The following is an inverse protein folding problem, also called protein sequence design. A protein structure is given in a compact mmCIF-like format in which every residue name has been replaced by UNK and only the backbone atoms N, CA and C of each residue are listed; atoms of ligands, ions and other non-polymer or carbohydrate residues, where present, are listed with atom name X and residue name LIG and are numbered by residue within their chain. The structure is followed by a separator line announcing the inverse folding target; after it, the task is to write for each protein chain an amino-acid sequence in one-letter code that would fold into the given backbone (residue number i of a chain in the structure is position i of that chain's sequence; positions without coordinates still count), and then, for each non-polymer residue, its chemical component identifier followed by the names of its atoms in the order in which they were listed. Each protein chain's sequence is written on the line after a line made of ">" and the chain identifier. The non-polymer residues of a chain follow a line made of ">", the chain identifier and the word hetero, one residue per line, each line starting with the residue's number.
data_IF_858681220594
#
_entry.id   IF_858681220594
#
_cell.length_a   1.000
_cell.length_b   1.000
_cell.length_c   1.000
_cell.angle_alpha   90.00
_cell.angle_beta   90.00
_cell.angle_gamma   90.00
#
_symmetry.space_group_name_H-M   'P 1'
#
loop_
_entity.id
_entity.type
_entity.pdbx_description
1 polymer ?
#
# COMPACT_ATOMS: atom_id res chain seq x y z
N UNK A 1 -31.01 79.82 12.01
CA UNK A 1 -29.90 79.19 12.42
C UNK A 1 -30.21 77.86 12.91
N UNK A 2 -30.04 76.87 11.34
CA UNK A 2 -30.44 75.24 11.69
C UNK A 2 -29.53 74.28 12.06
N UNK A 3 -29.05 74.03 12.80
CA UNK A 3 -27.61 73.23 12.83
C UNK A 3 -28.00 71.86 12.16
N UNK A 4 -27.24 71.88 10.82
CA UNK A 4 -26.91 70.12 10.54
C UNK A 4 -26.11 69.70 11.05
N UNK A 5 -26.50 68.05 11.88
CA UNK A 5 -26.03 67.27 11.73
C UNK A 5 -25.72 66.53 10.65
N UNK A 6 -24.55 65.88 10.37
CA UNK A 6 -23.90 65.64 9.16
C UNK A 6 -23.81 64.59 9.98
N UNK A 7 -23.88 63.09 10.21
CA UNK A 7 -23.54 61.95 10.40
C UNK A 7 -22.67 61.17 9.56
N UNK A 8 -21.18 61.59 9.86
CA UNK A 8 -20.23 60.49 9.05
C UNK A 8 -20.41 59.13 9.90
N UNK A 9 -21.22 58.37 8.71
CA UNK A 9 -20.91 56.94 9.07
C UNK A 9 -19.79 55.99 8.62
N UNK A 10 -18.78 56.15 9.40
CA UNK A 10 -17.52 55.18 8.84
C UNK A 10 -17.91 53.63 8.73
N UNK A 11 -17.95 53.91 7.93
CA UNK A 11 -17.82 52.00 6.82
C UNK A 11 -16.43 51.49 7.10
N UNK A 12 -16.31 50.75 7.90
CA UNK A 12 -15.17 50.06 8.20
C UNK A 12 -15.45 48.87 7.29
N UNK A 13 -14.89 48.65 6.52
CA UNK A 13 -14.65 47.88 5.11
C UNK A 13 -13.45 47.10 5.70
N UNK A 14 -13.97 46.10 7.03
CA UNK A 14 -13.16 44.89 7.14
C UNK A 14 -12.86 44.17 5.58
N UNK A 15 -11.70 44.33 5.23
CA UNK A 15 -11.58 43.25 4.43
C UNK A 15 -11.01 42.14 4.94
N UNK A 16 -12.44 41.60 5.02
CA UNK A 16 -12.24 40.18 5.36
C UNK A 16 -10.60 40.17 4.00
N UNK A 17 -9.68 39.38 3.80
CA UNK A 17 -8.98 38.70 3.43
C UNK A 17 -9.47 37.33 3.34
N UNK A 18 -10.15 37.05 2.44
CA UNK A 18 -10.36 35.97 1.86
C UNK A 18 -8.61 34.85 2.53
N UNK A 19 -8.90 34.22 3.42
CA UNK A 19 -8.03 32.93 3.58
C UNK A 19 -7.93 32.35 2.18
N UNK A 20 -6.73 32.59 1.81
CA UNK A 20 -6.82 32.07 0.29
C UNK A 20 -6.99 30.42 0.61
N UNK A 21 -8.32 29.60 -0.26
CA UNK A 21 -8.58 28.64 -0.16
C UNK A 21 -7.41 27.47 -0.48
N UNK A 22 -6.02 26.77 0.68
CA UNK A 22 -5.35 26.36 0.70
C UNK A 22 -5.80 25.14 0.05
N UNK A 23 -5.23 24.85 -0.97
CA UNK A 23 -5.45 23.49 -1.40
C UNK A 23 -3.69 22.44 -1.78
N UNK A 24 -3.64 21.84 -0.62
CA UNK A 24 -2.17 21.24 -0.50
C UNK A 24 -2.37 20.17 -1.58
N UNK A 25 -1.58 20.48 -2.59
CA UNK A 25 -0.89 19.08 -3.48
C UNK A 25 -0.88 17.74 -2.58
N UNK A 26 -1.44 16.88 -3.46
CA UNK A 26 -1.24 15.59 -2.64
C UNK A 26 -0.42 14.52 -4.29
N UNK A 27 0.54 13.52 -3.46
CA UNK A 27 0.93 12.49 -3.86
C UNK A 27 0.20 11.17 -3.08
N UNK A 28 -0.39 9.87 -4.11
CA UNK A 28 -0.55 9.13 -3.54
C UNK A 28 0.16 7.92 -3.73
N UNK A 29 0.16 6.82 -2.69
CA UNK A 29 0.89 5.88 -2.84
C UNK A 29 0.35 5.17 -2.59
N UNK A 30 0.56 3.73 -3.33
CA UNK A 30 -0.28 2.55 -3.77
C UNK A 30 0.05 1.60 -2.56
N UNK A 31 -0.94 0.45 -2.56
CA UNK A 31 -0.14 -0.68 -1.45
C UNK A 31 -0.29 -1.43 -2.32
N UNK A 32 -0.44 -3.26 -1.19
CA UNK A 32 0.52 -4.29 -2.94
C UNK A 32 -0.48 -4.27 -3.32
N UNK A 33 -0.72 -4.68 -4.55
CA UNK A 33 -1.36 -4.66 -5.82
C UNK A 33 -2.03 -3.49 -6.37
N UNK A 34 -1.74 -2.21 -5.70
CA UNK A 34 -2.59 -0.85 -6.14
C UNK A 34 -1.73 -0.08 -7.51
N UNK A 35 -0.98 -0.40 -7.98
CA UNK A 35 -0.43 0.07 -9.12
C UNK A 35 -0.54 -0.92 -11.05
N UNK A 36 -0.98 -0.56 -11.84
CA UNK A 36 -0.73 -1.51 -12.43
C UNK A 36 0.43 -1.82 -13.38
N UNK A 37 0.42 -2.95 -13.86
CA UNK A 37 2.12 -3.54 -13.67
C UNK A 37 2.06 -3.90 -15.76
N UNK A 38 2.99 -3.49 -16.47
CA UNK A 38 3.05 -3.60 -17.89
C UNK A 38 4.23 -4.61 -18.00
N UNK A 39 3.82 -5.58 -18.98
CA UNK A 39 5.05 -6.33 -19.04
C UNK A 39 5.64 -6.70 -21.30
N UNK A 40 6.71 -6.96 -21.44
CA UNK A 40 7.27 -7.41 -22.90
C UNK A 40 7.51 -8.40 -22.68
N UNK A 41 7.74 -9.62 -23.77
CA UNK A 41 8.12 -11.02 -23.52
C UNK A 41 9.00 -10.78 -24.77
N UNK A 42 10.06 -11.31 -24.37
CA UNK A 42 11.52 -11.78 -25.42
C UNK A 42 11.60 -13.34 -24.96
N UNK A 43 11.08 -14.53 -24.68
CA UNK A 43 11.50 -15.55 -24.55
C UNK A 43 11.94 -16.53 -25.60
N UNK A 44 13.02 -17.29 -25.13
CA UNK A 44 13.93 -18.51 -26.05
C UNK A 44 13.47 -19.32 -25.06
N UNK A 45 13.08 -19.67 -24.00
CA UNK A 45 12.50 -21.21 -23.30
C UNK A 45 11.21 -21.14 -23.57
N UNK A 46 10.91 -22.35 -23.56
CA UNK A 46 9.02 -22.80 -23.80
C UNK A 46 8.29 -22.26 -22.36
N UNK A 47 7.46 -21.53 -22.51
CA UNK A 47 6.33 -21.16 -21.49
C UNK A 47 5.74 -22.56 -21.00
N UNK A 48 5.01 -22.48 -19.56
CA UNK A 48 4.08 -23.51 -18.94
C UNK A 48 3.63 -24.18 -19.74
N UNK A 49 2.60 -23.75 -20.84
CA UNK A 49 1.70 -23.96 -21.74
C UNK A 49 1.77 -23.28 -23.02
N UNK A 50 1.59 -24.27 -24.21
CA UNK A 50 1.73 -23.71 -25.75
C UNK A 50 0.81 -22.77 -26.27
N UNK A 51 -0.36 -22.38 -25.13
CA UNK A 51 -0.87 -21.23 -26.09
C UNK A 51 -0.10 -19.90 -24.92
N UNK A 52 0.90 -19.75 -24.02
CA UNK A 52 1.54 -18.75 -23.88
C UNK A 52 2.19 -18.33 -24.29
N UNK A 53 2.23 -16.72 -24.47
CA UNK A 53 3.12 -16.20 -25.53
C UNK A 53 4.06 -16.75 -25.24
N UNK A 54 5.10 -16.14 -26.01
CA UNK A 54 6.49 -16.19 -25.93
C UNK A 54 6.90 -14.76 -26.44
N UNK A 55 6.22 -14.15 -26.98
CA UNK A 55 6.72 -12.82 -27.97
C UNK A 55 5.96 -11.76 -27.43
N UNK A 56 5.52 -10.81 -27.32
CA UNK A 56 4.76 -9.36 -27.31
C UNK A 56 5.80 -8.46 -27.38
N UNK A 57 5.05 -7.33 -27.78
CA UNK A 57 4.89 -5.54 -27.51
C UNK A 57 4.31 -5.62 -26.10
N UNK A 58 4.59 -4.52 -25.21
CA UNK A 58 3.86 -3.82 -24.29
C UNK A 58 2.50 -4.00 -23.93
N UNK A 59 1.86 -5.40 -22.97
CA UNK A 59 0.91 -5.43 -22.41
C UNK A 59 0.68 -5.34 -21.07
N UNK A 60 -0.98 -5.15 -21.03
CA UNK A 60 -1.11 -4.71 -19.20
C UNK A 60 -1.00 -6.07 -18.44
N UNK A 61 0.02 -6.00 -17.78
CA UNK A 61 0.03 -7.71 -17.18
C UNK A 61 -0.38 -7.45 -15.82
N UNK A 62 -0.97 -6.50 -15.03
CA UNK A 62 -1.51 -6.06 -14.00
C UNK A 62 -2.44 -4.76 -13.92
N UNK A 63 -3.53 -5.10 -13.46
CA UNK A 63 -4.65 -6.21 -13.95
C UNK A 63 -5.14 -6.40 -15.30
N UNK A 64 -5.14 -7.62 -15.57
CA UNK A 64 -5.66 -8.01 -16.48
C UNK A 64 -6.96 -9.31 -15.71
N UNK A 65 -8.13 -8.87 -15.95
CA UNK A 65 -8.76 -10.46 -15.46
C UNK A 65 -8.52 -11.46 -16.60
N UNK A 66 -8.35 -11.33 -17.88
CA UNK A 66 -8.48 -12.39 -18.73
C UNK A 66 -7.19 -13.47 -18.39
N UNK A 67 -6.18 -12.39 -17.88
CA UNK A 67 -5.01 -13.51 -17.81
C UNK A 67 -5.00 -14.20 -16.22
N UNK A 68 -6.00 -14.12 -15.37
CA UNK A 68 -6.22 -14.79 -14.10
C UNK A 68 -7.13 -15.90 -14.25
N UNK A 69 -7.58 -16.27 -15.21
CA UNK A 69 -9.03 -17.18 -15.24
C UNK A 69 -8.02 -18.45 -14.96
N UNK A 70 -9.05 -19.54 -14.42
CA UNK A 70 -8.21 -20.71 -14.20
C UNK A 70 -7.30 -21.67 -15.20
N UNK A 71 -7.65 -20.90 -16.88
CA UNK A 71 -7.22 -22.19 -17.72
C UNK A 71 -5.71 -21.28 -18.68
N UNK A 72 -5.39 -20.28 -17.96
CA UNK A 72 -4.18 -18.87 -18.20
C UNK A 72 -3.65 -17.91 -17.44
N UNK A 73 -4.39 -18.43 -16.06
CA UNK A 73 -3.39 -18.21 -14.47
C UNK A 73 -2.33 -18.60 -14.58
N UNK A 74 -1.71 -19.92 -15.15
CA UNK A 74 -0.22 -20.14 -15.35
C UNK A 74 0.80 -19.46 -15.83
N UNK A 75 -0.01 -18.76 -17.67
CA UNK A 75 0.87 -17.92 -17.89
C UNK A 75 1.16 -16.59 -17.36
N UNK A 76 0.29 -16.01 -16.67
CA UNK A 76 0.04 -14.74 -15.70
C UNK A 76 1.25 -14.87 -14.87
N UNK A 77 1.16 -16.14 -14.08
CA UNK A 77 2.35 -16.60 -12.78
C UNK A 77 3.63 -16.26 -13.18
N UNK A 78 3.97 -17.53 -14.79
CA UNK A 78 5.35 -17.23 -15.00
C UNK A 78 5.68 -15.95 -15.51
N UNK A 79 4.92 -15.10 -16.25
CA UNK A 79 4.98 -13.56 -15.94
C UNK A 79 5.22 -12.67 -15.26
N UNK A 80 4.49 -13.19 -13.92
CA UNK A 80 4.33 -11.90 -13.07
C UNK A 80 5.62 -12.43 -11.85
N UNK A 81 6.06 -13.69 -11.64
CA UNK A 81 6.80 -13.88 -10.78
C UNK A 81 8.48 -13.59 -11.22
N UNK A 82 9.26 -13.64 -9.68
CA UNK A 82 10.51 -13.73 -9.71
C UNK A 82 11.34 -14.68 -9.59
N UNK A 83 13.00 -14.35 -9.55
CA UNK A 83 13.55 -15.40 -9.66
C UNK A 83 14.57 -14.83 -8.36
N UNK A 84 14.61 -15.43 -7.55
CA UNK A 84 15.98 -15.15 -6.43
C UNK A 84 17.26 -15.72 -6.57
N UNK A 85 18.16 -14.46 -6.48
CA UNK A 85 19.62 -14.74 -6.45
C UNK A 85 20.08 -14.61 -5.23
N UNK A 86 20.91 -16.17 -4.81
CA UNK A 86 20.98 -16.30 -3.38
C UNK A 86 22.44 -15.60 -3.03
N UNK A 87 23.60 -15.12 -4.13
CA UNK A 87 24.61 -14.91 -3.79
C UNK A 87 24.49 -12.84 -3.99
N UNK A 88 23.18 -12.77 -4.46
CA UNK A 88 23.68 -10.75 -4.68
C UNK A 88 22.32 -10.80 -3.51
N UNK A 89 21.36 -11.51 -3.08
CA UNK A 89 20.23 -11.46 -2.04
C UNK A 89 19.23 -10.24 -2.87
N UNK A 90 19.36 -10.79 -4.24
CA UNK A 90 18.11 -9.55 -5.01
C UNK A 90 17.37 -10.54 -6.33
N UNK A 91 15.71 -10.04 -6.30
CA UNK A 91 14.91 -10.33 -6.93
C UNK A 91 15.57 -10.04 -8.55
N UNK A 92 15.09 -10.87 -9.89
CA UNK A 92 15.17 -10.44 -10.97
C UNK A 92 13.98 -10.65 -11.55
N UNK A 93 13.22 -9.77 -12.86
CA UNK A 93 11.98 -10.73 -13.61
C UNK A 93 12.70 -11.92 -14.18
N UNK A 94 12.24 -13.03 -14.91
CA UNK A 94 12.46 -14.03 -15.63
C UNK A 94 12.92 -13.71 -16.54
N UNK A 95 14.20 -14.51 -17.28
CA UNK A 95 14.18 -14.39 -19.07
C UNK A 95 13.54 -14.34 -19.57
N UNK A 96 14.02 -12.95 -20.63
CA UNK A 96 12.99 -12.56 -21.59
C UNK A 96 11.44 -11.98 -20.72
N UNK A 97 11.36 -11.69 -19.77
CA UNK A 97 9.93 -10.96 -19.47
C UNK A 97 10.70 -9.19 -18.98
N UNK A 98 10.45 -8.40 -19.20
CA UNK A 98 10.93 -7.16 -18.69
C UNK A 98 9.22 -6.43 -18.50
N UNK A 99 10.01 -5.94 -17.26
CA UNK A 99 8.46 -5.23 -16.38
C UNK A 99 8.57 -3.69 -16.55
N UNK A 100 7.49 -3.20 -16.59
CA UNK A 100 7.55 -1.72 -16.61
C UNK A 100 6.01 -0.99 -15.54
N UNK A 101 6.35 -0.27 -14.85
CA UNK A 101 5.62 0.13 -14.14
C UNK A 101 5.22 1.91 -14.34
N UNK A 102 3.94 1.64 -15.23
CA UNK A 102 3.46 3.17 -16.07
C UNK A 102 2.92 3.88 -15.15
N UNK A 103 2.32 5.40 -15.59
CA UNK A 103 1.99 6.20 -15.01
C UNK A 103 2.73 7.22 -13.69
N UNK A 104 3.79 6.90 -13.60
CA UNK A 104 4.82 8.02 -12.66
C UNK A 104 4.73 8.90 -12.75
N UNK A 105 3.87 10.12 -11.04
CA UNK A 105 4.03 11.66 -11.47
C UNK A 105 2.30 11.66 -11.76
N UNK A 106 1.45 10.93 -12.67
CA UNK A 106 -0.29 11.15 -12.71
C UNK A 106 -0.76 9.73 -11.77
N UNK A 107 -2.51 9.96 -11.71
CA UNK A 107 -2.75 9.52 -11.24
C UNK A 107 -3.52 8.25 -11.56
N UNK A 108 -3.59 8.32 -13.04
CA UNK A 108 -4.19 7.17 -13.74
C UNK A 108 -3.97 5.72 -13.36
N UNK A 109 -3.06 5.36 -12.96
CA UNK A 109 -2.40 4.08 -13.00
C UNK A 109 -2.87 3.76 -11.55
N UNK A 110 -3.17 4.20 -10.60
CA UNK A 110 -3.06 4.45 -8.90
C UNK A 110 -5.21 4.71 -8.71
N UNK A 111 -5.13 5.13 -9.91
CA UNK A 111 -7.05 5.42 -9.72
C UNK A 111 -7.73 4.18 -9.91
N UNK A 112 -7.20 3.25 -10.77
CA UNK A 112 -7.76 1.56 -11.34
C UNK A 112 -6.96 1.06 -11.38
N UNK A 113 -7.23 -0.52 -10.87
CA UNK A 113 -6.38 -1.37 -11.04
C UNK A 113 -6.24 -1.91 -12.41
N UNK A 114 -6.87 -1.60 -13.56
CA UNK A 114 -7.05 -1.94 -14.77
C UNK A 114 -6.95 -0.94 -15.74
N UNK A 115 -6.36 -0.41 -16.85
CA UNK A 115 -6.64 0.56 -17.93
C UNK A 115 -8.32 0.41 -18.19
N UNK A 116 -8.55 -0.25 -18.45
CA UNK A 116 -10.17 0.23 -18.67
C UNK A 116 -11.26 0.87 -17.78
N UNK A 117 -10.46 0.95 -16.85
CA UNK A 117 -11.00 1.95 -15.80
C UNK A 117 -12.42 1.71 -15.29
N UNK A 118 -12.86 0.48 -15.24
CA UNK A 118 -13.89 -0.13 -15.06
C UNK A 118 -14.00 -0.18 -12.88
N UNK A 119 -15.36 0.05 -13.28
CA UNK A 119 -15.81 0.74 -11.47
C UNK A 119 -15.60 -0.81 -10.56
N UNK A 120 -15.65 -1.85 -10.87
CA UNK A 120 -14.95 -2.81 -10.21
C UNK A 120 -13.38 -2.78 -9.84
N UNK A 121 -12.72 -2.18 -10.60
CA UNK A 121 -11.18 -2.42 -9.93
C UNK A 121 -11.08 -0.83 -10.26
N UNK A 122 -12.27 -0.03 -9.50
CA UNK A 122 -11.45 1.60 -8.70
C UNK A 122 -10.90 1.02 -7.13
N UNK A 123 -9.81 1.67 -6.95
CA UNK A 123 -9.07 1.78 -6.14
C UNK A 123 -9.15 3.63 -5.67
N UNK A 124 -7.91 4.07 -5.68
CA UNK A 124 -8.10 5.32 -5.03
C UNK A 124 -9.21 6.56 -6.23
N UNK A 125 -9.59 6.11 -7.48
CA UNK A 125 -10.36 6.92 -8.10
C UNK A 125 -11.74 7.52 -7.25
N UNK A 126 -12.33 7.18 -6.12
CA UNK A 126 -13.22 7.99 -5.93
C UNK A 126 -12.64 9.27 -4.63
N UNK A 127 -11.64 8.80 -4.08
CA UNK A 127 -10.61 10.23 -3.32
C UNK A 127 -10.49 11.42 -4.52
N UNK A 128 -9.61 10.80 -6.11
CA UNK A 128 -9.06 11.52 -6.87
C UNK A 128 -10.26 12.28 -7.79
N UNK A 129 -11.14 11.43 -7.66
CA UNK A 129 -12.55 12.33 -8.18
C UNK A 129 -13.23 13.37 -7.73
N UNK A 130 -13.47 13.09 -6.07
CA UNK A 130 -13.76 14.43 -4.85
C UNK A 130 -13.07 15.33 -5.38
N UNK A 131 -12.21 14.91 -4.94
CA UNK A 131 -10.64 16.32 -4.84
C UNK A 131 -10.80 17.16 -6.48
N UNK A 132 -10.51 16.49 -7.71
CA UNK A 132 -11.15 17.04 -9.13
C UNK A 132 -12.31 17.39 -8.85
N UNK A 133 -13.58 17.72 -8.21
CA UNK A 133 -14.63 18.08 -8.09
C UNK A 133 -14.49 19.69 -7.06
N UNK A 134 -13.53 19.64 -6.60
CA UNK A 134 -12.81 20.51 -5.59
C UNK A 134 -12.06 21.71 -6.18
N UNK A 135 -11.51 21.67 -7.23
CA UNK A 135 -10.59 22.12 -8.20
C UNK A 135 -9.33 21.65 -8.34
N UNK A 136 -9.27 20.59 -7.89
CA UNK A 136 -7.64 20.07 -8.26
C UNK A 136 -7.64 19.24 -9.55
N UNK A 137 -6.21 19.21 -9.47
CA UNK A 137 -5.87 19.00 -11.12
C UNK A 137 -4.68 17.78 -11.39
N UNK A 138 -4.90 16.53 -11.90
CA UNK A 138 -4.28 15.38 -12.71
C UNK A 138 -3.21 15.57 -13.07
N UNK A 139 -2.01 15.41 -12.82
CA UNK A 139 -0.81 15.51 -13.05
C UNK A 139 -0.23 16.80 -12.54
N UNK A 140 -0.65 17.65 -11.77
CA UNK A 140 -0.24 18.83 -11.21
C UNK A 140 -0.67 19.13 -9.85
N UNK A 141 -1.23 18.97 -8.93
CA UNK A 141 -1.53 19.19 -7.54
C UNK A 141 -1.96 17.82 -6.97
N UNK A 142 -2.54 16.87 -7.95
CA UNK A 142 -2.88 15.61 -7.41
C UNK A 142 -1.74 14.68 -8.79
N UNK A 143 -1.07 13.41 -7.84
CA UNK A 143 0.02 13.19 -8.35
C UNK A 143 0.31 11.39 -8.12
N UNK A 144 0.39 10.49 -8.88
CA UNK A 144 0.57 9.26 -8.28
C UNK A 144 2.06 8.75 -8.24
N UNK A 145 2.14 7.75 -7.22
CA UNK A 145 3.83 7.21 -7.19
C UNK A 145 3.34 5.78 -7.48
N UNK A 146 3.01 5.52 -8.07
CA UNK A 146 3.31 3.73 -8.65
C UNK A 146 4.73 3.02 -8.60
N UNK A 147 4.74 2.08 -7.93
CA UNK A 147 6.00 1.24 -7.77
C UNK A 147 5.49 -0.23 -7.91
N UNK A 148 6.78 -1.09 -8.10
CA UNK A 148 6.82 -2.52 -8.17
C UNK A 148 6.44 -3.24 -6.99
N UNK A 149 4.91 -3.05 -6.82
CA UNK A 149 4.70 -3.72 -5.46
C UNK A 149 5.52 -5.28 -4.94
N UNK A 150 5.69 -6.37 -6.27
CA UNK A 150 6.26 -7.54 -5.83
C UNK A 150 7.24 -7.44 -5.10
N UNK A 151 8.18 -6.29 -5.09
CA UNK A 151 9.63 -6.15 -5.00
C UNK A 151 9.65 -5.41 -3.31
N UNK A 152 10.18 -5.81 -2.55
CA UNK A 152 10.30 -5.54 -0.76
C UNK A 152 11.36 -4.37 -0.68
N UNK A 153 10.90 -3.82 0.47
CA UNK A 153 11.94 -2.54 0.72
C UNK A 153 13.47 -2.23 0.05
N UNK A 154 14.41 -3.43 0.00
CA UNK A 154 15.58 -3.91 -0.11
C UNK A 154 15.67 -3.27 -1.63
N UNK A 155 15.28 -3.55 -2.51
CA UNK A 155 15.28 -3.68 -4.06
C UNK A 155 14.35 -2.44 -4.45
N UNK A 156 14.19 -1.03 -3.86
CA UNK A 156 13.29 -0.48 -4.37
C UNK A 156 14.03 1.33 -4.49
N UNK A 157 15.47 1.01 -3.90
CA UNK A 157 15.96 2.13 -4.06
C UNK A 157 15.87 3.39 -5.31
N UNK A 158 15.56 2.84 -6.52
CA UNK A 158 15.44 3.62 -7.96
C UNK A 158 13.88 4.24 -7.74
N UNK A 159 13.06 3.74 -7.02
CA UNK A 159 11.28 4.38 -6.88
C UNK A 159 11.88 5.33 -5.58
N UNK A 160 12.74 4.90 -4.65
CA UNK A 160 12.69 5.94 -3.75
C UNK A 160 13.52 7.77 -4.12
N UNK A 161 14.42 7.63 -4.58
CA UNK A 161 15.68 8.56 -5.46
C UNK A 161 13.96 8.98 -6.38
N UNK A 162 13.12 8.35 -7.69
CA UNK A 162 12.42 9.06 -8.16
C UNK A 162 10.92 9.78 -7.30
N UNK A 163 10.70 9.38 -6.20
CA UNK A 163 9.91 9.60 -5.20
C UNK A 163 10.17 10.56 -4.48
N UNK A 164 11.21 10.86 -4.25
CA UNK A 164 12.37 12.43 -3.87
C UNK A 164 12.27 13.19 -5.11
N UNK A 165 12.46 13.15 -6.00
CA UNK A 165 12.10 14.36 -6.92
C UNK A 165 10.67 14.92 -7.46
N UNK A 166 10.04 13.68 -7.44
CA UNK A 166 9.06 13.70 -7.88
C UNK A 166 7.94 14.76 -6.32
N UNK A 167 8.45 14.78 -5.12
CA UNK A 167 7.96 15.00 -4.07
C UNK A 167 8.68 16.92 -4.32
N UNK A 168 9.87 17.05 -5.02
CA UNK A 168 10.42 18.22 -5.42
C UNK A 168 9.69 19.21 -6.31
N UNK A 169 9.63 18.28 -7.08
CA UNK A 169 9.03 18.41 -8.70
C UNK A 169 7.16 19.27 -8.40
N UNK A 170 6.67 18.25 -7.38
CA UNK A 170 5.47 18.47 -7.11
C UNK A 170 5.46 20.06 -6.47
N UNK A 171 5.90 19.58 -5.56
CA UNK A 171 6.22 21.32 -4.52
C UNK A 171 6.30 22.24 -5.40
N UNK A 172 7.89 22.09 -6.38
CA UNK A 172 7.62 23.72 -7.18
C UNK A 172 6.68 24.00 -8.97
N UNK A 173 5.98 23.00 -8.54
CA UNK A 173 5.14 23.30 -9.84
C UNK A 173 3.49 23.53 -8.91
N UNK A 174 3.25 23.48 -7.80
CA UNK A 174 2.35 24.10 -6.99
C UNK A 174 2.86 25.43 -6.12
N UNK A 175 3.35 26.42 -6.15
CA UNK A 175 3.81 27.29 -6.26
C UNK A 175 4.52 27.55 -4.26
N UNK A 176 5.54 26.30 -4.42
CA UNK A 176 6.62 26.14 -3.41
C UNK A 176 5.55 25.67 -1.64
N UNK A 177 4.27 25.12 -2.12
CA UNK A 177 3.16 24.43 -1.48
C UNK A 177 3.85 23.62 -0.82
N UNK A 178 3.79 22.76 0.74
CA UNK A 178 3.73 21.60 0.88
C UNK A 178 2.83 20.07 0.84
N UNK A 179 3.88 19.62 0.29
CA UNK A 179 3.03 18.09 0.08
C UNK A 179 2.34 16.93 1.37
N UNK A 180 0.83 16.87 0.85
CA UNK A 180 0.72 15.98 1.73
C UNK A 180 0.43 14.43 0.97
N UNK A 181 1.46 13.60 1.90
CA UNK A 181 1.40 12.15 1.14
C UNK A 181 -0.03 11.29 1.29
N UNK A 182 -0.69 10.60 0.94
CA UNK A 182 -1.13 9.29 0.61
C UNK A 182 -1.34 8.13 0.41
N UNK A 183 -1.35 7.42 1.44
CA UNK A 183 -0.85 6.40 1.04
C UNK A 183 -2.29 5.29 1.59
N UNK A 184 -1.73 3.90 1.14
CA UNK A 184 -2.89 3.19 1.28
C UNK A 184 -1.96 1.44 1.28
N UNK A 185 -2.18 0.95 2.59
CA UNK A 185 -1.97 -0.43 3.10
C UNK A 185 -0.22 -0.29 2.85
N UNK A 186 0.08 -1.54 1.86
CA UNK A 186 1.71 -1.48 2.00
C UNK A 186 2.39 0.02 1.92
N UNK A 187 1.92 0.69 0.57
CA UNK A 187 2.49 2.31 0.50
C UNK A 187 2.73 3.15 1.40
N UNK A 188 2.50 2.82 2.80
CA UNK A 188 2.25 3.06 4.50
C UNK A 188 3.75 3.30 4.76
N UNK A 189 3.80 1.94 4.61
CA UNK A 189 5.63 1.62 5.56
C UNK A 189 6.28 2.08 4.41
N UNK A 190 6.34 1.87 3.14
CA UNK A 190 7.36 2.12 2.11
C UNK A 190 7.65 3.83 2.04
N UNK A 191 6.76 4.73 2.44
CA UNK A 191 6.48 5.98 2.45
C UNK A 191 7.30 6.21 3.96
N UNK A 192 6.81 5.67 5.09
CA UNK A 192 7.61 5.35 6.29
C UNK A 192 9.51 5.58 6.17
N UNK A 193 9.53 4.40 5.07
CA UNK A 193 11.27 4.41 5.53
C UNK A 193 11.49 5.06 4.47
N UNK A 194 11.09 5.71 3.34
CA UNK A 194 11.70 6.71 2.52
C UNK A 194 11.78 8.29 3.98
N UNK A 195 10.71 8.48 4.53
CA UNK A 195 10.65 9.40 5.08
C UNK A 195 12.06 9.33 6.39
N UNK A 196 12.46 8.17 6.94
CA UNK A 196 13.50 8.09 8.04
C UNK A 196 14.56 8.07 6.65
N UNK A 197 14.78 8.16 5.76
CA UNK A 197 16.21 8.39 4.77
C UNK A 197 16.07 10.15 4.85
N UNK A 198 15.16 10.69 4.97
CA UNK A 198 14.80 12.15 4.45
C UNK A 198 15.39 13.34 5.79
N UNK A 199 16.22 14.06 5.70
CA UNK A 199 16.36 15.25 7.07
C UNK A 199 15.55 15.91 7.22
N UNK A 200 15.62 16.25 8.49
CA UNK A 200 14.04 17.22 9.21
C UNK A 200 14.38 18.42 8.58
N UNK A 201 15.10 19.17 7.42
CA UNK A 201 15.13 20.15 6.68
C UNK A 201 14.27 19.95 6.07
N UNK A 202 14.46 18.56 5.42
CA UNK A 202 13.88 17.88 3.57
C UNK A 202 12.48 17.80 4.46
N UNK A 203 11.76 17.37 5.00
CA UNK A 203 10.46 17.04 5.66
C UNK A 203 9.65 18.56 6.13
N UNK A 204 10.72 19.26 7.01
CA UNK A 204 10.07 20.41 7.61
C UNK A 204 10.06 21.72 6.27
N UNK A 205 10.60 21.31 4.88
CA UNK A 205 10.14 22.19 3.32
C UNK A 205 9.49 21.68 2.67
N UNK A 206 9.38 20.30 2.87
CA UNK A 206 8.58 19.98 1.72
C UNK A 206 7.25 18.81 2.07
N UNK A 207 7.08 18.58 3.34
CA UNK A 207 6.14 17.55 3.69
C UNK A 207 5.03 18.25 4.52
N UNK A 208 3.87 18.24 4.27
CA UNK A 208 2.63 18.96 5.01
C UNK A 208 2.71 17.74 6.70
N UNK A 209 2.06 16.94 5.31
CA UNK A 209 1.41 15.66 6.27
C UNK A 209 1.27 14.57 6.08
N UNK A 210 0.87 13.03 6.24
CA UNK A 210 0.64 11.79 6.22
C UNK A 210 -0.60 11.65 5.65
N UNK A 211 -1.20 10.95 5.29
CA UNK A 211 -2.13 10.28 5.59
C UNK A 211 -2.58 8.84 4.90
N UNK A 212 -2.62 8.10 6.43
CA UNK A 212 -2.46 6.87 5.68
C UNK A 212 -3.65 5.83 6.14
N UNK A 213 -3.90 5.42 5.15
CA UNK A 213 -5.13 4.42 4.87
C UNK A 213 -5.02 3.01 5.29
N UNK A 214 -5.43 2.54 6.15
CA UNK A 214 -4.97 0.99 6.10
C UNK A 214 -3.86 0.59 6.61
N UNK A 215 -2.43 0.85 6.75
CA UNK A 215 -1.72 0.58 7.12
C UNK A 215 -1.56 -0.80 7.58
N UNK A 216 -0.45 -1.92 7.30
CA UNK A 216 0.18 -2.92 7.82
C UNK A 216 0.96 -2.59 8.88
N UNK A 217 1.37 -1.54 10.18
CA UNK A 217 2.62 -1.14 10.70
C UNK A 217 3.48 -2.82 11.16
N UNK A 218 2.33 -3.45 11.51
CA UNK A 218 2.90 -4.63 12.13
C UNK A 218 3.13 -5.61 11.01
N UNK A 219 2.57 -5.83 9.45
CA UNK A 219 2.34 -7.22 9.28
C UNK A 219 1.23 -7.71 9.29
N UNK A 220 0.50 -9.12 8.49
CA UNK A 220 -0.88 -9.43 8.67
C UNK A 220 -0.90 -10.95 8.55
N UNK A 221 -1.63 -11.45 9.18
CA UNK A 221 -1.41 -12.84 9.15
C UNK A 221 -2.10 -13.48 7.55
N UNK A 222 -2.67 -12.70 6.76
CA UNK A 222 -3.09 -12.90 5.52
C UNK A 222 -1.69 -13.22 4.58
N UNK A 223 -0.62 -12.52 5.30
CA UNK A 223 0.38 -12.88 3.92
C UNK A 223 1.12 -14.45 4.61
N UNK A 224 1.12 -15.10 5.30
CA UNK A 224 1.41 -16.32 5.88
C UNK A 224 0.52 -17.23 5.02
N UNK A 225 -0.79 -16.92 4.73
CA UNK A 225 -1.77 -18.14 4.07
C UNK A 225 -0.98 -17.74 2.45
N UNK A 226 -0.65 -16.58 2.24
CA UNK A 226 -0.04 -16.51 0.54
C UNK A 226 1.25 -17.46 0.67
N UNK A 227 2.12 -17.49 1.36
CA UNK A 227 3.26 -18.17 1.74
C UNK A 227 3.25 -19.58 1.17
N UNK A 228 2.25 -19.84 2.69
CA UNK A 228 1.85 -21.60 2.28
C UNK A 228 0.47 -22.05 1.79
N UNK A 229 -0.33 -21.74 1.45
CA UNK A 229 -1.16 -22.28 0.32
C UNK A 229 -1.78 -21.27 -0.88
N UNK A 230 -1.32 -20.37 -0.91
CA UNK A 230 -1.65 -19.71 -1.57
C UNK A 230 -3.10 -18.82 -1.06
N UNK A 231 -3.35 -18.02 -2.02
CA UNK A 231 -4.59 -16.57 -1.73
C UNK A 231 -4.71 -16.26 -2.90
N UNK A 232 -6.21 -16.47 -3.08
CA UNK A 232 -7.55 -15.91 -4.17
C UNK A 232 -7.31 -14.66 -3.83
N UNK A 233 -7.02 -13.75 -3.11
CA UNK A 233 -7.02 -12.19 -2.57
C UNK A 233 -8.55 -11.75 -3.18
N UNK A 234 -9.25 -12.54 -2.74
CA UNK A 234 -10.67 -12.53 -2.66
C UNK A 234 -11.59 -11.92 -4.07
N UNK A 235 -10.58 -12.72 -5.14
CA UNK A 235 -11.14 -13.05 -6.19
C UNK A 235 -11.30 -14.38 -6.71
N UNK A 236 -13.20 -14.78 -6.24
CA UNK A 236 -13.32 -16.03 -6.89
C UNK A 236 -13.21 -17.16 -7.58
N UNK A 237 -12.72 -16.51 -9.01
CA UNK A 237 -11.45 -17.01 -10.10
C UNK A 237 -10.32 -17.35 -10.16
N UNK A 238 -9.85 -16.92 -9.24
CA UNK A 238 -8.27 -17.73 -8.95
C UNK A 238 -8.41 -18.39 -8.18
N UNK A 239 -7.31 -19.60 -8.73
CA UNK A 239 -6.87 -20.65 -7.75
C UNK A 239 -6.14 -20.27 -7.01
N UNK A 240 -6.01 -20.65 -5.45
CA UNK A 240 -4.91 -20.18 -4.90
C UNK A 240 -3.68 -20.86 -5.23
N UNK A 241 -3.95 -22.06 -5.27
CA UNK A 241 -2.62 -23.12 -5.55
C UNK A 241 -1.52 -22.52 -6.41
N UNK A 242 -2.09 -22.35 -7.88
CA UNK A 242 -1.78 -21.89 -9.02
C UNK A 242 -0.85 -20.55 -8.73
N UNK A 243 -1.98 -19.58 -7.93
CA UNK A 243 -1.46 -18.03 -7.67
C UNK A 243 0.18 -18.20 -7.05
N UNK A 244 0.25 -19.17 -5.79
CA UNK A 244 1.27 -19.24 -4.85
C UNK A 244 2.48 -18.77 -5.63
N UNK A 245 2.93 -19.62 -6.87
CA UNK A 245 4.22 -19.20 -6.77
C UNK A 245 4.71 -17.69 -7.20
N UNK A 246 3.68 -16.82 -8.18
CA UNK A 246 3.95 -15.71 -7.88
C UNK A 246 3.68 -15.16 -6.49
N UNK A 247 2.79 -15.15 -5.72
CA UNK A 247 2.66 -15.07 -4.30
C UNK A 247 4.50 -14.83 -3.58
N UNK A 248 4.48 -16.18 -3.54
CA UNK A 248 6.10 -16.66 -2.71
C UNK A 248 6.94 -16.04 -3.60
N UNK A 249 7.02 -15.47 -4.64
CA UNK A 249 8.55 -15.06 -5.29
C UNK A 249 8.18 -13.34 -5.45
N UNK A 250 7.25 -12.84 -4.48
CA UNK A 250 7.14 -11.37 -4.36
C UNK A 250 7.76 -11.01 -2.88
N UNK A 251 9.39 -10.71 -2.58
CA UNK A 251 9.36 -9.94 -1.50
C UNK A 251 9.00 -9.44 -0.62
N UNK A 252 8.07 -8.70 -1.12
CA UNK A 252 6.77 -7.94 -0.89
C UNK A 252 5.52 -8.95 0.30
N UNK A 253 5.35 -9.78 -0.30
CA UNK A 253 4.77 -10.71 0.47
C UNK A 253 5.12 -11.02 1.86
N UNK A 254 6.58 -11.70 1.86
CA UNK A 254 7.55 -11.75 2.77
C UNK A 254 7.62 -10.46 3.82
N UNK A 255 7.66 -9.09 3.58
CA UNK A 255 7.86 -8.14 4.45
C UNK A 255 6.59 -7.44 5.13
N UNK A 256 5.29 -8.14 4.26
CA UNK A 256 4.13 -7.60 5.48
C UNK A 256 3.51 -8.80 6.15
N UNK A 257 4.92 -9.85 6.37
CA UNK A 257 3.93 -10.64 7.53
C UNK A 257 4.45 -10.34 9.10
N UNK A 258 3.63 -10.69 9.85
CA UNK A 258 3.57 -10.79 11.23
C UNK A 258 4.82 -9.94 11.74
N UNK A 259 5.39 -8.67 12.44
CA UNK A 259 6.20 -8.68 13.25
C UNK A 259 6.00 -9.13 14.74
N UNK A 260 7.46 -9.37 15.13
CA UNK A 260 7.70 -9.97 16.51
C UNK A 260 7.15 -8.80 17.42
N UNK A 261 7.19 -7.65 17.39
CA UNK A 261 7.04 -6.38 17.44
C UNK A 261 5.11 -6.22 17.88
N UNK A 262 4.54 -6.99 17.32
CA UNK A 262 3.11 -6.65 17.30
C UNK A 262 2.36 -8.05 17.84
N UNK A 263 3.20 -9.47 17.45
CA UNK A 263 2.68 -10.37 18.16
C UNK A 263 2.92 -11.17 18.95
N UNK A 264 2.97 -11.49 20.25
CA UNK A 264 3.33 -12.60 21.55
C UNK A 264 4.30 -13.21 21.25
N UNK A 265 5.67 -13.49 21.82
CA UNK A 265 6.49 -14.72 21.35
C UNK A 265 6.28 -15.84 20.79
N UNK A 266 5.01 -16.15 21.78
CA UNK A 266 4.41 -17.38 22.40
C UNK A 266 2.95 -17.60 21.76
N UNK A 267 2.66 -16.85 20.72
CA UNK A 267 1.32 -16.38 20.36
C UNK A 267 1.36 -17.35 18.85
N UNK A 268 0.53 -18.79 18.65
CA UNK A 268 0.81 -19.01 17.40
C UNK A 268 -0.29 -19.21 16.67
N UNK A 269 0.31 -18.27 15.52
CA UNK A 269 -0.45 -17.85 13.96
C UNK A 269 -0.36 -18.89 13.15
N UNK A 270 0.58 -19.93 13.09
CA UNK A 270 -0.13 -21.25 12.30
C UNK A 270 -0.07 -22.81 13.15
N UNK A 271 -0.79 -23.77 12.57
CA UNK A 271 -0.97 -24.85 13.26
C UNK A 271 -0.79 -25.85 12.20
N UNK A 272 0.08 -26.50 12.14
CA UNK A 272 -0.03 -27.67 11.29
C UNK A 272 0.47 -29.07 12.26
N UNK A 273 0.36 -29.84 11.37
CA UNK A 273 0.47 -31.69 11.62
C UNK A 273 1.64 -32.12 12.39
N UNK A 274 2.64 -31.31 11.99
CA UNK A 274 4.35 -31.18 12.42
C UNK A 274 4.33 -30.64 13.65
N UNK A 275 4.14 -29.21 13.94
CA UNK A 275 4.11 -28.35 15.04
C UNK A 275 3.46 -27.38 14.76
N UNK A 276 3.23 -25.98 16.02
CA UNK A 276 2.28 -24.81 15.93
C UNK A 276 4.01 -23.62 15.58
N UNK A 277 3.60 -22.70 15.39
CA UNK A 277 4.61 -21.93 14.28
C UNK A 277 3.77 -20.47 15.27
N UNK A 278 5.15 -19.95 15.82
CA UNK A 278 4.80 -18.30 16.34
C UNK A 278 5.74 -17.73 15.23
N UNK A 279 5.71 -16.22 15.57
CA UNK A 279 6.08 -15.55 14.89
C UNK A 279 7.61 -15.36 14.78
N UNK A 280 8.07 -15.84 16.05
CA UNK A 280 9.72 -16.41 16.34
C UNK A 280 9.71 -17.44 14.95
N UNK A 281 9.23 -18.34 14.65
CA UNK A 281 9.66 -19.83 13.92
C UNK A 281 9.48 -19.90 12.31
N UNK A 282 10.22 -18.34 11.66
CA UNK A 282 9.47 -18.67 10.58
C UNK A 282 10.39 -19.78 9.93
N UNK A 283 11.55 -19.35 9.84
CA UNK A 283 13.10 -20.37 9.19
C UNK A 283 12.60 -21.69 9.22
N UNK A 284 12.15 -22.26 10.46
CA UNK A 284 11.12 -23.31 10.49
C UNK A 284 9.87 -23.78 9.70
N UNK A 285 9.19 -22.62 9.84
CA UNK A 285 8.30 -22.79 8.58
C UNK A 285 8.12 -22.96 7.25
N UNK A 286 9.17 -21.75 6.82
CA UNK A 286 9.95 -21.84 5.90
C UNK A 286 10.36 -23.18 5.45
N UNK A 287 11.34 -24.00 5.59
CA UNK A 287 11.63 -25.18 5.67
C UNK A 287 10.76 -26.47 5.49
N UNK A 288 10.08 -26.36 6.63
CA UNK A 288 8.45 -27.09 6.81
C UNK A 288 7.75 -27.14 5.13
N UNK A 289 7.47 -26.10 4.55
CA UNK A 289 6.82 -25.88 3.52
C UNK A 289 7.68 -26.23 2.06
N UNK A 290 8.70 -26.74 2.45
CA UNK A 290 9.71 -26.53 0.84
C UNK A 290 10.12 -25.43 0.67
N UNK A 291 10.60 -24.23 0.94
CA UNK A 291 10.18 -23.08 0.55
C UNK A 291 11.31 -21.67 1.59
N UNK A 292 12.42 -22.37 1.53
CA UNK A 292 13.62 -21.59 2.15
C UNK A 292 13.75 -19.94 1.74
N UNK A 293 13.54 -19.87 0.85
CA UNK A 293 13.78 -18.32 0.18
C UNK A 293 12.71 -17.24 0.76
N UNK A 294 12.08 -17.84 1.03
CA UNK A 294 10.56 -16.48 1.58
C UNK A 294 11.13 -16.54 3.23
N UNK A 295 11.91 -17.48 3.96
CA UNK A 295 13.09 -17.12 4.56
C UNK A 295 14.06 -15.67 4.76
N UNK A 296 14.48 -15.94 3.56
CA UNK A 296 15.69 -15.02 3.24
C UNK A 296 15.17 -13.92 2.70
N UNK A 297 13.96 -13.46 2.11
CA UNK A 297 12.89 -12.56 1.92
C UNK A 297 12.56 -11.54 3.18
N UNK A 298 11.99 -12.79 4.21
CA UNK A 298 11.66 -11.63 5.40
C UNK A 298 13.14 -11.56 6.47
N UNK A 299 14.09 -12.32 5.91
CA UNK A 299 15.28 -11.23 6.92
C UNK A 299 15.86 -10.56 6.26
N UNK A 300 15.64 -10.07 5.46
CA UNK A 300 16.42 -9.09 4.03
C UNK A 300 15.44 -7.66 4.22
N UNK A 301 14.18 -7.46 4.78
CA UNK A 301 13.33 -6.91 5.29
C UNK A 301 13.10 -6.53 6.27
N UNK A 302 13.11 -7.46 7.49
CA UNK A 302 12.10 -7.75 8.60
C UNK A 302 12.51 -6.44 9.37
N UNK A 303 14.29 -5.55 9.45
CA UNK A 303 14.78 -4.56 10.17
C UNK A 303 14.81 -3.72 9.75
N UNK A 304 14.43 -3.32 8.22
CA UNK A 304 14.16 -1.70 7.75
C UNK A 304 13.25 -1.17 8.44
N UNK A 305 12.03 -1.14 8.68
CA UNK A 305 10.58 -0.36 9.65
C UNK A 305 10.09 -1.31 10.82
N UNK A 306 11.12 -2.31 11.39
CA UNK A 306 10.80 -2.88 12.31
C UNK A 306 10.49 -2.10 13.59
N UNK A 307 11.31 -1.45 13.80
CA UNK A 307 11.32 -0.48 15.06
C UNK A 307 10.09 0.88 15.09
N UNK A 308 9.74 0.91 13.93
CA UNK A 308 8.62 1.60 13.35
C UNK A 308 8.65 2.93 14.25
N UNK A 309 10.12 3.56 13.89
CA UNK A 309 10.04 4.84 14.34
C UNK A 309 8.95 5.86 14.01
N UNK A 310 8.86 7.32 14.52
CA UNK A 310 7.92 7.89 14.47
C UNK A 310 8.37 8.36 13.14
N UNK A 311 7.58 9.18 12.18
CA UNK A 311 8.01 9.73 10.55
C UNK A 311 8.40 11.23 11.26
N UNK A 312 8.10 11.92 12.30
CA UNK A 312 8.22 13.09 12.79
C UNK A 312 7.76 14.30 11.87
N UNK A 313 6.65 13.58 11.42
CA UNK A 313 5.88 14.79 10.46
C UNK A 313 4.27 14.54 11.26
N UNK A 314 3.45 15.56 10.90
CA UNK A 314 1.38 15.27 11.38
C UNK A 314 1.46 14.04 10.72
N UNK A 315 1.03 13.04 11.18
CA UNK A 315 0.23 12.15 10.37
C UNK A 315 -1.16 12.00 10.77
N UNK A 316 -2.25 11.26 9.96
CA UNK A 316 -3.19 10.99 10.21
C UNK A 316 -3.66 9.73 9.75
N UNK A 317 -4.15 9.00 10.48
CA UNK A 317 -4.06 7.15 10.65
C UNK A 317 -5.83 6.87 10.45
N UNK A 318 -6.10 6.44 9.38
CA UNK A 318 -7.52 5.53 8.73
C UNK A 318 -7.54 4.51 8.92
N UNK A 319 -8.27 3.54 9.45
CA UNK A 319 -8.81 2.24 9.63
C UNK A 319 -9.98 1.47 9.79
N UNK A 320 -10.38 0.82 9.34
CA UNK A 320 -10.81 -0.86 9.45
C UNK A 320 -10.83 -1.19 10.78
N UNK A 321 -12.13 -1.26 11.23
CA UNK A 321 -12.17 -2.33 12.64
C UNK A 321 -13.59 -3.43 12.45
N UNK A 322 -13.29 -4.10 13.47
CA UNK A 322 -14.25 -4.99 13.53
C UNK A 322 -14.77 -5.73 12.07
N UNK A 323 -13.78 -5.91 11.59
CA UNK A 323 -14.12 -6.78 10.34
C UNK A 323 -13.87 -8.32 10.37
N UNK A 324 -13.80 -9.44 10.42
CA UNK A 324 -13.62 -10.56 10.23
C UNK A 324 -12.03 -10.69 9.55
N UNK A 325 -10.59 -11.13 10.41
CA UNK A 325 -9.47 -10.81 9.69
C UNK A 325 -8.70 -12.24 10.20
N UNK A 326 -7.61 -12.92 9.27
CA UNK A 326 -7.05 -13.65 9.76
C UNK A 326 -6.66 -13.37 10.93
N UNK A 327 -6.60 -14.97 11.43
CA UNK A 327 -5.76 -14.40 13.05
C UNK A 327 -4.96 -15.30 13.90
N UNK A 328 -5.47 -17.01 13.05
CA UNK A 328 -4.45 -18.02 12.84
C UNK A 328 -4.82 -19.27 12.06
N UNK A 329 -3.97 -19.54 11.20
CA UNK A 329 -4.18 -20.60 10.07
C UNK A 329 -4.09 -22.49 10.57
N UNK A 330 -5.00 -22.72 10.71
CA UNK A 330 -5.18 -24.25 11.28
C UNK A 330 -5.07 -24.95 9.96
N UNK A 331 -3.90 -25.75 10.00
CA UNK A 331 -3.77 -26.78 8.72
C UNK A 331 -3.76 -28.29 9.60
N UNK A 332 -3.88 -29.11 8.66
CA UNK A 332 -4.06 -30.61 9.49
C UNK A 332 -3.78 -31.64 8.16
N UNK A 333 -3.56 -32.70 8.05
CA UNK A 333 -2.45 -33.33 7.29
C UNK A 333 -3.21 -33.79 5.84
N UNK A 334 -4.01 -32.95 5.81
CA UNK A 334 -4.65 -33.27 4.45
C UNK A 334 -4.17 -31.73 3.68
N UNK A 335 -4.51 -30.75 4.90
CA UNK A 335 -4.05 -29.63 3.95
C UNK A 335 -2.89 -28.48 3.98
N UNK A 336 -2.34 -28.89 4.93
CA UNK A 336 -0.89 -28.71 4.85
C UNK A 336 -0.02 -29.14 3.72
N UNK A 337 0.94 -28.42 3.10
CA UNK A 337 0.96 -26.75 2.72
C UNK A 337 -0.42 -26.09 1.91
N UNK A 338 -0.65 -27.36 0.76
CA UNK A 338 -0.99 -27.17 -0.52
C UNK A 338 -2.55 -26.96 -0.44
N UNK A 339 -3.29 -26.78 0.87
CA UNK A 339 -5.11 -26.78 0.45
C UNK A 339 -5.57 -25.75 1.32
N UNK A 340 -6.01 -24.91 1.45
CA UNK A 340 -6.49 -24.04 2.15
C UNK A 340 -6.80 -24.13 3.48
N UNK A 341 -6.19 -23.54 4.74
CA UNK A 341 -6.31 -23.74 6.16
C UNK A 341 -8.57 -23.26 6.62
N UNK A 342 -8.35 -23.63 7.83
CA UNK A 342 -9.97 -23.50 7.89
C UNK A 342 -8.99 -21.99 8.74
N UNK A 343 -9.31 -20.78 8.98
CA UNK A 343 -9.10 -19.78 9.44
C UNK A 343 -9.59 -19.04 10.69
N UNK A 344 -9.11 -19.17 11.70
CA UNK A 344 -9.49 -18.36 13.14
C UNK A 344 -9.72 -17.09 12.92
N UNK A 345 -10.85 -16.54 12.91
CA UNK A 345 -10.83 -14.81 12.92
C UNK A 345 -10.06 -14.16 13.92
N UNK A 346 -9.79 -13.08 13.89
CA UNK A 346 -9.07 -11.59 15.21
C UNK A 346 -9.79 -10.64 14.64
N UNK A 347 -9.62 -9.42 15.33
CA UNK A 347 -9.92 -8.19 14.74
C UNK A 347 -9.46 -7.67 13.63
N UNK A 348 -9.96 -6.45 12.78
CA UNK A 348 -9.06 -5.76 11.94
C UNK A 348 -10.21 -5.44 10.82
N UNK A 349 -9.53 -5.20 9.54
CA UNK A 349 -10.36 -4.94 8.34
C UNK A 349 -10.60 -5.53 7.27
N UNK A 350 -10.65 -6.78 7.50
CA UNK A 350 -10.75 -8.33 6.82
C UNK A 350 -9.17 -8.70 6.18
N UNK A 351 -8.17 -7.86 6.30
CA UNK A 351 -7.04 -8.00 5.64
C UNK A 351 -5.70 -8.10 6.67
N UNK A 352 -5.69 -6.50 7.21
CA UNK A 352 -4.74 -6.02 8.45
C UNK A 352 -5.26 -6.33 9.51
N UNK A 353 -4.71 -7.19 10.41
CA UNK A 353 -4.96 -7.65 12.17
C UNK A 353 -5.11 -5.97 12.83
N UNK A 354 -5.96 -5.77 13.93
CA UNK A 354 -6.04 -4.61 14.33
C UNK A 354 -5.26 -3.70 15.08
N UNK A 355 -4.13 -4.97 15.54
CA UNK A 355 -2.87 -4.45 16.04
C UNK A 355 -1.45 -3.84 15.19
N UNK A 356 -2.17 -4.24 14.05
CA UNK A 356 -0.79 -3.74 13.32
C UNK A 356 -1.83 -2.51 12.83
N UNK A 357 -2.88 -2.40 12.32
CA UNK A 357 -3.69 -1.22 12.18
C UNK A 357 -3.55 -0.35 13.09
N UNK A 358 -3.15 -0.51 14.32
CA UNK A 358 -2.96 0.74 15.56
C UNK A 358 -1.42 0.48 16.15
N UNK A 359 -0.87 0.23 15.31
CA UNK A 359 0.82 0.70 15.20
C UNK A 359 1.16 1.58 15.37
N UNK A 360 0.67 2.85 14.63
CA UNK A 360 1.02 3.88 14.78
C UNK A 360 1.11 4.98 16.03
N UNK A 361 0.27 3.82 17.24
CA UNK A 361 0.25 4.25 18.74
C UNK A 361 1.67 4.40 19.45
N UNK A 362 2.11 3.23 18.97
CA UNK A 362 3.75 3.50 19.01
C UNK A 362 4.74 4.61 19.00
N UNK A 363 4.29 5.44 18.07
CA UNK A 363 4.39 7.18 17.82
C UNK A 363 4.28 7.78 19.35
N UNK A 364 2.74 7.68 19.54
CA UNK A 364 2.10 8.61 20.88
C UNK A 364 3.55 9.06 22.16
N UNK A 365 3.74 10.34 21.93
CA UNK A 365 4.92 10.93 23.21
C UNK A 365 6.36 10.74 22.35
N UNK A 366 6.91 10.09 20.76
CA UNK A 366 7.69 9.75 20.92
C UNK A 366 8.38 11.20 19.54
N UNK A 367 6.95 11.83 19.12
CA UNK A 367 7.46 12.86 18.06
C UNK A 367 6.73 13.90 18.97
N UNK A 368 7.09 15.25 18.04
CA UNK A 368 6.56 16.57 18.60
C UNK A 368 5.36 16.98 17.82
N UNK A 369 4.98 16.05 16.68
CA UNK A 369 3.99 16.56 15.64
C UNK A 369 2.57 16.08 16.02
N UNK A 370 1.91 16.80 15.82
CA UNK A 370 0.39 15.71 15.95
C UNK A 370 -0.01 14.33 15.08
N UNK A 371 -0.41 13.39 15.59
CA UNK A 371 -1.04 11.64 15.31
C UNK A 371 -2.61 12.36 15.44
N UNK A 372 -3.26 12.21 14.23
CA UNK A 372 -4.95 12.27 14.38
C UNK A 372 -5.16 11.05 13.99
N UNK A 373 -6.36 10.20 14.37
CA UNK A 373 -6.37 8.67 13.83
C UNK A 373 -8.28 9.10 13.68
N UNK A 374 -8.66 8.08 12.54
CA UNK A 374 -9.77 7.86 12.43
C UNK A 374 -10.34 5.96 12.21
N UNK A 375 -10.86 6.02 13.19
CA UNK A 375 -11.67 4.48 12.94
C UNK A 375 -12.66 4.36 12.48
N UNK A 376 -13.37 3.17 11.05
CA UNK A 376 -14.38 3.34 11.00
C UNK A 376 -14.58 1.75 10.77
N UNK A 377 -15.83 1.18 12.17
CA UNK A 377 -16.07 0.25 12.52
C UNK A 377 -16.48 -0.24 11.16
N UNK A 378 -16.50 -1.90 10.98
CA UNK A 378 -17.13 -2.63 9.84
C UNK A 378 -16.67 -2.50 8.47
N UNK A 379 -16.07 -1.97 8.19
CA UNK A 379 -15.28 -1.40 6.81
C UNK A 379 -14.35 -2.11 6.64
N UNK A 380 -14.29 -3.13 5.24
CA UNK A 380 -13.38 -3.29 4.78
C UNK A 380 -11.92 -2.75 3.60
N UNK A 381 -11.12 -3.62 4.49
CA UNK A 381 -9.52 -3.16 3.84
C UNK A 381 -9.42 -2.31 2.44
N UNK A 382 -9.80 -2.42 1.35
CA UNK A 382 -9.96 -2.23 0.40
C UNK A 382 -10.93 -1.15 0.04
N UNK A 383 -12.33 -1.98 0.73
CA UNK A 383 -13.88 -0.56 0.54
C UNK A 383 -13.23 0.46 1.39
N UNK A 384 -12.48 0.85 2.53
CA UNK A 384 -12.16 1.83 3.02
C UNK A 384 -11.97 2.82 2.15
N UNK A 385 -11.19 2.93 1.09
CA UNK A 385 -10.72 4.44 0.01
C UNK A 385 -11.71 4.74 -0.90
N UNK A 386 -13.61 3.80 -0.70
CA UNK A 386 -14.52 4.10 -1.36
C UNK A 386 -15.22 4.83 -0.56
N UNK A 387 -15.10 4.69 0.67
CA UNK A 387 -15.95 4.83 2.20
C UNK A 387 -16.01 6.57 1.97
N UNK A 388 -17.56 6.96 2.41
CA UNK A 388 -17.96 8.20 2.75
C UNK A 388 -16.61 9.09 3.28
N UNK A 389 -16.97 8.30 4.85
CA UNK A 389 -15.97 9.51 5.83
C UNK A 389 -14.91 9.10 5.53
N UNK A 390 -13.66 8.34 4.77
CA UNK A 390 -12.58 8.93 4.16
C UNK A 390 -12.71 9.74 2.86
N UNK A 391 -13.13 9.73 2.41
CA UNK A 391 -13.35 10.50 0.84
C UNK A 391 -13.47 12.18 1.68
N UNK A 392 -14.42 12.12 2.78
CA UNK A 392 -14.50 13.36 3.46
C UNK A 392 -13.57 14.05 4.28
N UNK A 393 -12.45 13.49 4.84
CA UNK A 393 -11.51 13.30 5.81
C UNK A 393 -9.97 13.98 4.99
N UNK A 394 -10.33 12.68 3.77
CA UNK A 394 -9.34 12.98 3.09
C UNK A 394 -9.38 14.72 2.61
N UNK A 395 -10.51 14.76 1.78
CA UNK A 395 -10.82 16.05 1.37
C UNK A 395 -10.39 17.21 2.18
N UNK A 396 -11.28 17.12 3.10
CA UNK A 396 -10.89 18.08 4.24
C UNK A 396 -9.85 18.28 5.15
N UNK A 397 -8.72 17.35 5.31
CA UNK A 397 -7.00 17.92 5.34
C UNK A 397 -6.64 18.52 4.08
N UNK A 398 -6.92 17.84 3.12
CA UNK A 398 -6.26 18.77 1.20
C UNK A 398 -6.71 19.56 1.14
N UNK A 399 -8.03 20.58 1.73
CA UNK A 399 -8.26 21.76 1.50
C UNK A 399 -8.26 22.76 2.56
N UNK A 400 -7.60 21.92 3.67
CA UNK A 400 -7.28 22.96 4.95
C UNK A 400 -8.52 23.14 5.89
N UNK A 401 -9.41 22.74 5.57
CA UNK A 401 -10.57 22.43 6.27
C UNK A 401 -10.89 21.50 7.40
N UNK A 402 -9.92 20.47 7.90
CA UNK A 402 -9.85 19.62 8.74
C UNK A 402 -9.66 20.18 9.82
N UNK A 403 -10.70 20.31 10.68
CA UNK A 403 -10.96 20.45 12.68
C UNK A 403 -10.08 19.78 13.13
N UNK A 404 -8.85 20.58 13.59
CA UNK A 404 -8.01 19.88 14.65
C UNK A 404 -8.73 19.18 16.02
N UNK A 405 -9.73 19.33 16.35
CA UNK A 405 -10.27 19.23 17.87
C UNK A 405 -11.05 18.00 18.21
#
# INVERSE_FOLDING_TARGET
>A
MIYHLFLFCFIYIFNKIDAANVHYPAIFIPGDGGSQIWARLNRTLPPPHFFCSRHSDWFELWLDLRLIVPEVIDCFVDNMRLTYNETTKKTSNLEGVEIKIPGFGNTSTVEYFDASGFAYSSYFAPIVRSLVTLGYTRGVNLRGAPYDFRRGLDEQNEFFDDFTQLVKDTYELNNQTKIVLVTHSMGGPFVLYWLHRQTSDFKAKYIRSMINIAAPWGGAIKALRLMISGDNIDVYVVSPIRVRPYQRSAPSTAFVMPSINFWNKDEVVVVSPQRNYTVNDYEALFNDIQFPTGYAYWINNKDLVNELKPPEIESHELYGSHMPTPGVLLYNNRTFPDLQPIVLPDDGDGTVNIRSLRGFKNWESKQKQDIYSLEIPGVEHLAILKHPTTINYVTQVLTAQFDKK
#
